data_IF_684178628335
#
_entry.id   IF_684178628335
#
_cell.length_a   1.000
_cell.length_b   1.000
_cell.length_c   1.000
_cell.angle_alpha   90.00
_cell.angle_beta   90.00
_cell.angle_gamma   90.00
#
_symmetry.space_group_name_H-M   'P 1'
#
loop_
_entity.id
_entity.type
_entity.pdbx_description
1 polymer ?
#
# COMPACT_ATOMS: atom_id res chain seq x y z
N UNK A 1 70.48 -8.68 33.03
CA UNK A 1 72.00 -9.96 32.64
C UNK A 1 71.92 -10.72 33.87
N UNK A 2 71.56 -12.03 33.70
CA UNK A 2 71.07 -13.02 32.88
C UNK A 2 70.30 -14.22 34.00
N UNK A 3 69.57 -15.20 33.12
CA UNK A 3 69.21 -16.21 34.16
C UNK A 3 70.38 -17.30 34.08
N UNK A 4 70.17 -18.21 35.18
CA UNK A 4 69.24 -20.00 34.61
C UNK A 4 68.75 -20.61 35.16
N UNK A 5 67.78 -20.98 34.50
CA UNK A 5 66.63 -22.55 34.06
C UNK A 5 67.01 -23.43 35.22
N UNK A 6 65.36 -23.82 35.77
CA UNK A 6 65.79 -25.20 35.84
C UNK A 6 63.93 -26.06 35.05
N UNK A 7 64.06 -27.10 34.49
CA UNK A 7 63.00 -27.62 33.95
C UNK A 7 62.15 -28.27 34.85
N UNK A 8 61.00 -28.58 34.71
CA UNK A 8 59.25 -29.15 34.97
C UNK A 8 58.31 -29.89 33.95
N UNK A 9 59.10 -31.20 33.70
CA UNK A 9 58.70 -32.05 32.57
C UNK A 9 56.82 -32.21 32.46
N UNK A 10 56.33 -31.69 31.88
CA UNK A 10 54.55 -31.88 31.37
C UNK A 10 54.16 -33.50 31.64
N UNK A 11 53.31 -33.91 32.02
CA UNK A 11 52.60 -35.24 31.59
C UNK A 11 51.25 -34.70 31.12
N UNK A 12 51.05 -35.83 30.22
CA UNK A 12 49.66 -35.43 30.06
C UNK A 12 48.91 -36.57 30.94
N UNK A 13 47.33 -35.85 31.01
CA UNK A 13 46.52 -36.55 31.26
C UNK A 13 46.00 -37.75 30.26
N UNK A 14 46.08 -38.61 30.89
CA UNK A 14 45.17 -40.55 30.08
C UNK A 14 44.26 -40.09 29.16
N UNK A 15 43.96 -40.73 28.32
CA UNK A 15 42.87 -40.78 27.64
C UNK A 15 41.92 -41.98 27.84
N UNK A 16 41.03 -41.08 28.46
CA UNK A 16 39.51 -42.10 29.24
C UNK A 16 38.95 -42.41 28.08
N UNK A 17 39.13 -43.74 27.71
CA UNK A 17 38.24 -44.71 27.23
C UNK A 17 36.78 -44.32 27.35
N UNK A 18 35.41 -44.31 26.47
CA UNK A 18 34.30 -44.06 27.15
C UNK A 18 33.52 -44.92 27.81
N UNK A 19 33.06 -45.19 28.44
CA UNK A 19 32.48 -46.20 29.82
C UNK A 19 31.34 -46.51 28.90
N UNK A 20 30.37 -47.62 28.69
CA UNK A 20 29.49 -48.27 28.05
C UNK A 20 28.17 -47.28 28.12
N UNK A 21 27.57 -46.99 27.19
CA UNK A 21 26.38 -46.00 27.12
C UNK A 21 25.06 -46.88 27.94
N UNK A 22 24.57 -46.43 28.88
CA UNK A 22 23.10 -47.03 29.47
C UNK A 22 22.09 -46.89 28.26
N UNK A 23 21.58 -47.96 28.19
CA UNK A 23 20.47 -48.00 26.92
C UNK A 23 19.24 -47.39 27.39
N UNK A 24 18.98 -46.14 28.27
CA UNK A 24 17.90 -45.68 29.10
C UNK A 24 18.05 -44.48 28.83
N UNK A 25 19.32 -43.51 28.78
CA UNK A 25 19.09 -42.40 28.90
C UNK A 25 18.84 -41.58 27.47
N UNK A 26 17.61 -40.93 27.87
CA UNK A 26 16.93 -39.45 26.45
C UNK A 26 18.43 -39.08 26.19
N UNK A 27 18.29 -38.90 24.76
CA UNK A 27 20.04 -37.96 24.03
C UNK A 27 19.31 -36.80 24.91
N UNK A 28 20.27 -35.58 25.59
CA UNK A 28 20.02 -34.15 25.70
C UNK A 28 19.42 -33.60 25.19
N UNK A 29 18.39 -32.90 24.75
CA UNK A 29 17.51 -32.44 24.71
C UNK A 29 18.26 -30.88 23.88
N UNK A 30 18.76 -30.73 22.17
CA UNK A 30 19.58 -30.04 21.94
C UNK A 30 18.72 -28.45 22.56
N UNK A 31 19.62 -27.62 22.70
CA UNK A 31 18.42 -25.94 22.87
C UNK A 31 17.76 -26.01 21.40
N UNK A 32 16.52 -25.59 21.88
CA UNK A 32 15.97 -25.06 20.71
C UNK A 32 16.54 -24.07 20.29
N UNK A 33 16.82 -24.40 18.92
CA UNK A 33 17.37 -23.16 17.85
C UNK A 33 16.52 -21.82 17.46
N UNK A 34 15.47 -21.54 18.47
CA UNK A 34 14.84 -20.38 18.61
C UNK A 34 15.10 -19.35 17.58
N UNK A 35 16.62 -19.03 17.12
CA UNK A 35 17.13 -18.57 16.09
C UNK A 35 16.67 -18.51 14.89
N UNK A 36 16.71 -19.73 14.45
CA UNK A 36 16.28 -20.18 12.80
C UNK A 36 14.77 -20.32 12.91
N UNK A 37 13.86 -20.13 14.17
CA UNK A 37 12.38 -19.78 13.92
C UNK A 37 12.16 -18.14 13.80
N UNK A 38 13.02 -17.18 14.22
CA UNK A 38 13.41 -15.87 14.11
C UNK A 38 13.92 -15.33 12.68
N UNK A 39 14.70 -16.09 12.21
CA UNK A 39 14.84 -15.80 11.10
C UNK A 39 13.98 -16.44 9.79
N UNK A 40 12.77 -16.99 9.85
CA UNK A 40 12.08 -17.27 9.50
C UNK A 40 10.56 -16.50 9.81
N UNK A 41 10.41 -14.95 9.81
CA UNK A 41 9.44 -14.05 9.49
C UNK A 41 9.54 -13.28 7.90
N UNK A 42 10.92 -13.63 7.38
CA UNK A 42 11.22 -13.45 6.30
C UNK A 42 10.90 -14.14 5.12
N UNK A 43 10.64 -15.31 5.03
CA UNK A 43 10.49 -16.36 4.28
C UNK A 43 8.64 -16.93 4.33
N UNK A 44 8.35 -16.60 5.29
CA UNK A 44 6.84 -16.87 5.29
C UNK A 44 6.14 -15.64 5.31
N UNK A 45 6.32 -14.39 5.05
CA UNK A 45 5.60 -13.18 4.75
C UNK A 45 6.08 -12.81 3.09
N UNK A 46 7.23 -13.29 3.16
CA UNK A 46 7.56 -12.92 1.13
C UNK A 46 6.72 -14.25 0.40
N UNK A 47 6.45 -15.41 1.01
CA UNK A 47 5.89 -16.31 0.41
C UNK A 47 4.23 -16.18 0.31
N UNK A 48 4.00 -15.36 1.61
CA UNK A 48 2.68 -14.66 1.84
C UNK A 48 2.18 -13.42 0.76
N UNK A 49 3.39 -12.53 0.77
CA UNK A 49 3.01 -11.50 -0.39
C UNK A 49 2.93 -12.05 -2.03
N UNK A 50 3.94 -12.75 -2.13
CA UNK A 50 3.88 -13.33 -3.65
C UNK A 50 2.57 -14.11 -3.76
N UNK A 51 2.21 -15.09 -2.83
CA UNK A 51 0.73 -15.63 -3.24
C UNK A 51 -0.25 -15.01 -2.90
N UNK A 52 -0.49 -13.78 -2.26
CA UNK A 52 -1.31 -12.74 -2.57
C UNK A 52 -1.34 -11.91 -3.73
N UNK A 53 -0.41 -11.46 -4.27
CA UNK A 53 0.35 -10.93 -5.89
C UNK A 53 -0.32 -11.86 -6.82
N UNK A 54 -0.36 -12.95 -6.74
CA UNK A 54 -0.65 -14.18 -8.13
C UNK A 54 -1.82 -14.51 -8.14
N UNK A 55 -3.10 -14.14 -6.88
CA UNK A 55 -4.14 -14.22 -5.98
C UNK A 55 -4.61 -13.05 -6.62
N UNK A 56 -4.00 -12.07 -6.60
CA UNK A 56 -4.44 -10.46 -6.88
C UNK A 56 -4.14 -10.64 -9.07
N UNK A 57 -2.95 -11.15 -9.42
CA UNK A 57 -3.20 -11.14 -10.72
C UNK A 57 -4.14 -12.02 -10.96
N UNK A 58 -4.57 -13.08 -10.59
CA UNK A 58 -5.34 -13.51 -11.15
C UNK A 58 -7.28 -13.13 -10.95
N UNK A 59 -7.39 -11.99 -10.22
CA UNK A 59 -8.71 -11.67 -9.56
C UNK A 59 -8.72 -10.36 -11.14
N UNK A 60 -7.79 -9.87 -10.54
CA UNK A 60 -7.27 -8.67 -11.29
C UNK A 60 -7.72 -9.19 -13.24
N UNK A 61 -6.99 -9.88 -13.78
CA UNK A 61 -7.52 -10.89 -15.02
C UNK A 61 -9.00 -11.20 -15.12
N UNK A 62 -9.15 -11.80 -13.98
CA UNK A 62 -10.66 -11.97 -13.94
C UNK A 62 -11.83 -10.53 -14.14
N UNK A 63 -11.79 -9.27 -13.84
CA UNK A 63 -12.07 -8.22 -13.73
C UNK A 63 -11.94 -7.50 -15.27
N UNK A 64 -10.46 -7.87 -15.66
CA UNK A 64 -10.12 -7.55 -16.83
C UNK A 64 -11.17 -8.37 -17.94
N UNK A 65 -11.23 -9.28 -17.90
CA UNK A 65 -11.40 -10.38 -19.23
C UNK A 65 -13.47 -10.44 -18.86
N UNK A 66 -13.85 -9.61 -17.66
CA UNK A 66 -15.19 -9.33 -17.71
C UNK A 66 -15.44 -7.69 -18.32
N UNK A 67 -14.49 -6.93 -17.81
CA UNK A 67 -14.78 -5.93 -18.33
C UNK A 67 -14.62 -5.45 -20.17
N UNK A 68 -13.37 -5.98 -20.39
CA UNK A 68 -12.95 -6.08 -21.26
C UNK A 68 -13.38 -7.21 -22.17
N UNK A 69 -14.11 -8.16 -21.15
CA UNK A 69 -14.97 -9.57 -22.25
C UNK A 69 -16.62 -8.36 -22.70
N UNK A 70 -16.92 -7.73 -21.95
CA UNK A 70 -18.15 -6.69 -22.00
C UNK A 70 -17.85 -5.70 -23.18
N UNK A 71 -16.96 -5.36 -23.34
CA UNK A 71 -16.17 -4.49 -24.26
C UNK A 71 -16.07 -5.18 -25.64
N UNK A 72 -15.33 -6.62 -25.62
CA UNK A 72 -15.80 -7.12 -26.77
C UNK A 72 -16.60 -7.68 -27.01
N UNK A 73 -17.65 -8.45 -26.30
CA UNK A 73 -18.94 -8.25 -26.77
C UNK A 73 -19.69 -7.43 -27.75
N UNK A 74 -19.49 -6.08 -27.12
CA UNK A 74 -19.73 -5.10 -28.12
C UNK A 74 -18.67 -5.46 -29.37
N UNK A 75 -17.81 -5.02 -29.48
CA UNK A 75 -16.80 -5.28 -30.56
C UNK A 75 -17.17 -6.44 -31.58
N UNK A 76 -17.64 -7.74 -31.33
CA UNK A 76 -18.61 -8.78 -32.16
C UNK A 76 -18.91 -7.91 -33.17
N UNK A 77 -19.87 -6.33 -33.08
CA UNK A 77 -20.59 -6.78 -33.70
C UNK A 77 -19.94 -4.85 -34.21
N UNK A 78 -19.21 -4.92 -35.17
CA UNK A 78 -18.48 -3.83 -35.68
C UNK A 78 -19.45 -2.70 -36.55
N UNK A 79 -20.39 -3.21 -36.76
CA UNK A 79 -21.64 -2.33 -37.92
C UNK A 79 -21.86 -1.76 -36.47
N UNK A 80 -22.09 -2.39 -35.60
CA UNK A 80 -23.23 -1.32 -34.68
C UNK A 80 -22.35 -0.61 -33.79
N UNK A 81 -21.41 -1.28 -33.27
CA UNK A 81 -20.30 -0.13 -32.29
C UNK A 81 -20.20 1.33 -32.89
N UNK A 82 -19.98 1.26 -34.16
CA UNK A 82 -19.85 2.74 -34.91
C UNK A 82 -21.45 3.47 -35.12
N UNK A 83 -22.39 3.14 -34.67
CA UNK A 83 -23.56 3.52 -34.73
C UNK A 83 -23.91 3.70 -33.18
N UNK A 84 -23.55 3.13 -32.08
CA UNK A 84 -24.43 3.19 -30.44
C UNK A 84 -22.80 3.26 -29.74
N UNK A 85 -21.59 4.40 -30.19
CA UNK A 85 -20.47 4.31 -29.10
C UNK A 85 -20.53 4.60 -27.79
N UNK A 86 -21.28 5.79 -28.12
CA UNK A 86 -22.36 6.69 -26.51
C UNK A 86 -22.65 5.16 -25.54
N UNK A 87 -23.62 4.40 -26.43
CA UNK A 87 -24.17 3.04 -25.48
C UNK A 87 -23.12 1.87 -25.05
N UNK A 88 -21.80 1.94 -25.88
CA UNK A 88 -20.70 1.12 -24.99
C UNK A 88 -19.81 1.61 -24.46
N UNK A 89 -19.21 2.79 -24.30
CA UNK A 89 -18.79 3.66 -23.63
C UNK A 89 -19.66 4.41 -22.48
N UNK A 90 -21.04 4.09 -21.88
CA UNK A 90 -21.59 4.27 -21.04
C UNK A 90 -21.41 2.57 -20.16
N UNK A 91 -22.01 1.41 -20.92
CA UNK A 91 -21.94 0.23 -20.73
C UNK A 91 -20.37 0.34 -19.62
N UNK A 92 -19.33 0.10 -20.36
CA UNK A 92 -18.25 0.35 -19.94
C UNK A 92 -17.84 1.27 -18.57
N UNK A 93 -18.13 2.32 -18.31
CA UNK A 93 -18.18 3.44 -17.60
C UNK A 93 -19.29 2.71 -15.95
N UNK A 94 -20.52 2.14 -16.50
CA UNK A 94 -21.40 1.38 -15.14
C UNK A 94 -20.56 0.36 -14.74
N UNK A 95 -20.08 -0.27 -15.87
CA UNK A 95 -19.34 -1.62 -14.96
C UNK A 95 -18.19 -1.26 -14.45
N UNK A 96 -17.30 -0.91 -14.78
CA UNK A 96 -15.79 -0.35 -13.86
C UNK A 96 -16.14 0.53 -12.95
N UNK A 97 -17.35 1.58 -12.73
CA UNK A 97 -17.43 2.00 -11.54
C UNK A 97 -18.21 1.11 -10.68
N UNK A 98 -18.79 -0.50 -11.14
CA UNK A 98 -19.32 -1.39 -10.59
C UNK A 98 -17.91 -1.97 -9.12
N UNK A 99 -17.42 -2.27 -10.53
CA UNK A 99 -16.00 -3.14 -10.18
C UNK A 99 -15.17 -1.79 -8.93
N UNK A 100 -15.22 -0.82 -8.96
CA UNK A 100 -14.87 0.10 -8.24
C UNK A 100 -15.38 -0.32 -7.01
N UNK A 101 -17.20 -0.31 -6.75
CA UNK A 101 -17.66 -0.96 -5.46
C UNK A 101 -17.38 -1.97 -4.90
N UNK A 102 -17.13 -2.51 -5.83
CA UNK A 102 -17.14 -4.18 -5.08
C UNK A 102 -15.76 -4.86 -4.92
N UNK A 103 -15.02 -3.88 -5.55
CA UNK A 103 -12.99 -3.94 -5.57
C UNK A 103 -13.07 -4.29 -3.47
N UNK A 104 -13.74 -3.96 -2.79
CA UNK A 104 -13.95 -4.14 -1.09
C UNK A 104 -13.78 -5.80 -0.74
N UNK A 105 -14.77 -6.55 -2.06
CA UNK A 105 -14.75 -7.66 -1.98
C UNK A 105 -13.84 -8.64 -2.37
N UNK A 106 -13.49 -8.20 -3.43
CA UNK A 106 -12.25 -8.60 -4.63
C UNK A 106 -10.58 -8.55 -4.56
N UNK A 107 -10.21 -7.72 -3.15
CA UNK A 107 -8.92 -7.76 -3.14
C UNK A 107 -8.31 -6.92 -4.26
N UNK A 108 -8.73 -6.01 -5.30
CA UNK A 108 -7.97 -5.54 -5.71
C UNK A 108 -7.59 -4.27 -5.84
N UNK A 109 -7.33 -3.33 -6.08
CA UNK A 109 -6.84 -1.90 -5.17
C UNK A 109 -7.82 -1.07 -6.50
N UNK A 110 -8.62 0.01 -5.82
CA UNK A 110 -8.90 0.95 -6.06
C UNK A 110 -8.76 1.40 -7.25
N UNK A 111 -7.57 1.77 -6.95
CA UNK A 111 -6.26 2.55 -8.18
C UNK A 111 -6.13 1.73 -9.68
N UNK A 112 -6.35 0.66 -9.43
CA UNK A 112 -5.92 -0.37 -10.49
C UNK A 112 -7.30 -0.87 -11.25
N UNK A 113 -8.25 -1.03 -10.66
CA UNK A 113 -9.50 -0.74 -11.13
C UNK A 113 -9.73 0.65 -11.99
N UNK A 114 -9.73 1.69 -11.40
CA UNK A 114 -9.79 2.52 -12.51
C UNK A 114 -9.15 3.03 -13.50
N UNK A 115 -7.81 2.80 -13.64
CA UNK A 115 -6.82 2.24 -14.52
C UNK A 115 -7.33 1.89 -15.45
N UNK A 116 -7.86 0.61 -15.50
CA UNK A 116 -8.15 -0.14 -16.28
C UNK A 116 -9.29 0.15 -16.96
N UNK A 117 -10.32 0.76 -16.22
CA UNK A 117 -11.45 1.52 -16.55
C UNK A 117 -11.39 2.98 -17.42
N UNK A 118 -10.13 3.62 -16.83
CA UNK A 118 -9.74 4.59 -17.91
C UNK A 118 -8.96 4.17 -19.47
N UNK A 119 -8.18 3.44 -19.42
CA UNK A 119 -7.51 2.43 -20.57
C UNK A 119 -8.34 1.59 -21.13
N UNK A 120 -9.94 1.50 -20.91
CA UNK A 120 -11.09 0.75 -21.40
C UNK A 120 -11.69 1.56 -22.49
N UNK A 121 -12.14 2.87 -21.64
CA UNK A 121 -12.68 3.85 -22.65
C UNK A 121 -12.08 4.50 -23.48
N UNK A 122 -11.09 4.85 -22.93
CA UNK A 122 -9.88 5.90 -23.89
C UNK A 122 -9.62 5.14 -25.04
N UNK A 123 -9.37 3.23 -25.03
CA UNK A 123 -9.47 2.55 -25.87
C UNK A 123 -10.77 2.73 -27.17
N UNK A 124 -11.98 2.38 -26.56
CA UNK A 124 -13.33 3.00 -27.52
C UNK A 124 -12.93 4.41 -28.34
N UNK A 125 -12.92 4.98 -27.46
CA UNK A 125 -13.00 6.67 -28.00
C UNK A 125 -11.69 6.47 -28.81
N UNK A 126 -10.95 6.18 -28.74
CA UNK A 126 -9.66 6.02 -30.30
C UNK A 126 -10.16 5.40 -31.44
N UNK A 127 -11.01 4.24 -31.43
CA UNK A 127 -11.41 3.87 -32.69
C UNK A 127 -12.52 4.42 -33.11
N UNK A 128 -13.52 5.67 -33.19
CA UNK A 128 -14.23 6.15 -33.19
C UNK A 128 -13.92 7.49 -34.22
N UNK A 129 -12.60 8.36 -33.28
CA UNK A 129 -11.79 9.57 -34.05
C UNK A 129 -11.04 9.56 -34.20
N UNK A 130 -9.87 8.60 -34.46
CA UNK A 130 -8.41 8.08 -34.36
C UNK A 130 -7.68 8.87 -33.70
N UNK A 131 -6.32 8.59 -34.01
CA UNK A 131 -5.28 8.88 -33.38
C UNK A 131 -4.53 10.19 -32.91
N UNK A 132 -4.84 11.15 -34.01
CA UNK A 132 -5.03 12.37 -34.18
C UNK A 132 -5.50 13.41 -33.03
N UNK A 133 -7.07 12.96 -32.90
CA UNK A 133 -7.89 13.71 -32.15
C UNK A 133 -7.88 13.14 -30.79
N UNK A 134 -7.18 12.41 -30.90
CA UNK A 134 -6.93 11.51 -29.03
C UNK A 134 -6.06 11.94 -28.76
N UNK A 135 -4.66 12.57 -29.40
CA UNK A 135 -3.59 12.72 -28.41
C UNK A 135 -4.07 14.06 -27.67
N UNK A 136 -4.46 15.36 -28.79
CA UNK A 136 -4.64 16.25 -27.57
C UNK A 136 -5.75 16.42 -26.02
N UNK A 137 -6.73 15.70 -26.61
CA UNK A 137 -7.86 15.46 -25.95
C UNK A 137 -7.21 14.44 -24.33
N UNK A 138 -6.16 13.29 -24.83
CA UNK A 138 -6.06 12.34 -23.88
C UNK A 138 -4.98 13.69 -22.97
N UNK A 139 -4.18 14.07 -23.63
CA UNK A 139 -3.15 14.42 -23.06
C UNK A 139 -3.36 16.10 -22.93
N UNK A 140 -5.07 16.95 -22.27
CA UNK A 140 -5.18 17.56 -21.38
C UNK A 140 -5.97 16.71 -19.99
N UNK A 141 -6.17 15.37 -20.41
CA UNK A 141 -7.17 15.33 -19.15
C UNK A 141 -6.04 14.53 -18.45
N UNK A 142 -4.97 13.78 -19.27
CA UNK A 142 -3.64 13.13 -18.28
C UNK A 142 -3.28 14.40 -17.48
N UNK A 143 -3.08 15.86 -18.53
CA UNK A 143 -2.33 16.73 -17.63
C UNK A 143 -3.22 17.18 -16.48
N UNK A 144 -4.51 17.53 -16.22
CA UNK A 144 -5.42 17.53 -15.37
C UNK A 144 -4.92 16.63 -14.16
N UNK A 145 -5.36 15.49 -14.18
CA UNK A 145 -4.79 14.62 -13.01
C UNK A 145 -4.16 14.49 -12.89
N UNK A 146 -2.85 14.70 -13.71
CA UNK A 146 -1.37 14.61 -13.26
C UNK A 146 -1.26 15.75 -12.30
N UNK A 147 -1.70 16.57 -12.39
CA UNK A 147 -1.81 18.21 -12.00
C UNK A 147 -2.01 17.62 -10.03
N UNK A 148 -3.42 16.95 -10.01
CA UNK A 148 -3.94 16.78 -8.75
C UNK A 148 -2.59 15.71 -8.39
N UNK A 149 -2.65 15.01 -8.93
CA UNK A 149 -1.72 13.74 -8.46
C UNK A 149 -0.30 14.54 -7.73
N UNK A 150 0.16 15.37 -8.68
CA UNK A 150 1.41 16.10 -8.07
C UNK A 150 1.20 17.18 -6.95
N UNK A 151 -0.09 17.53 -6.58
CA UNK A 151 -0.76 18.44 -5.82
C UNK A 151 -0.82 17.52 -4.34
N UNK A 152 -1.03 16.20 -4.71
CA UNK A 152 -1.91 15.49 -3.57
C UNK A 152 -0.09 14.68 -3.13
N UNK A 153 0.70 13.90 -3.90
CA UNK A 153 1.76 13.72 -3.63
C UNK A 153 2.73 15.16 -3.10
N UNK A 154 2.50 16.24 -3.54
CA UNK A 154 3.20 17.23 -2.43
C UNK A 154 2.92 17.01 -1.04
N UNK A 155 1.00 17.44 -0.88
CA UNK A 155 0.90 17.26 -0.04
C UNK A 155 0.80 16.42 1.00
N UNK A 156 0.53 15.37 0.70
CA UNK A 156 0.94 13.95 1.51
C UNK A 156 2.50 14.16 1.91
N UNK A 157 3.37 13.95 1.38
CA UNK A 157 5.04 14.53 1.69
C UNK A 157 5.06 15.39 2.07
N UNK A 158 4.35 16.99 2.66
CA UNK A 158 4.25 17.92 3.22
C UNK A 158 3.89 17.67 4.89
N UNK A 159 2.86 17.07 4.32
CA UNK A 159 1.96 16.43 6.41
C UNK A 159 3.17 15.75 6.94
N UNK A 160 3.70 14.44 5.94
CA UNK A 160 4.53 13.36 6.42
C UNK A 160 6.15 14.18 7.27
N UNK A 161 6.43 15.05 6.02
CA UNK A 161 7.52 15.72 6.95
C UNK A 161 7.20 16.52 7.88
N UNK A 162 6.31 17.58 7.88
CA UNK A 162 5.68 18.18 8.89
C UNK A 162 5.42 17.14 10.69
N UNK A 163 4.84 16.14 10.12
CA UNK A 163 4.76 15.35 11.37
C UNK A 163 5.75 14.57 11.74
N UNK A 164 6.91 14.07 10.76
CA UNK A 164 8.35 13.72 11.19
C UNK A 164 8.66 14.83 12.08
N UNK A 165 8.54 16.09 11.50
CA UNK A 165 9.26 16.98 12.90
C UNK A 165 8.39 17.40 14.20
N UNK A 166 7.54 17.02 14.45
CA UNK A 166 6.43 17.07 15.39
C UNK A 166 6.29 18.40 14.96
N UNK A 167 6.14 19.05 14.04
CA UNK A 167 5.41 20.69 13.39
C UNK A 167 4.03 20.63 14.39
N UNK A 168 2.98 19.28 14.32
CA UNK A 168 1.91 19.06 14.52
C UNK A 168 1.58 19.22 16.26
N UNK A 169 2.87 19.35 17.06
CA UNK A 169 2.57 19.35 18.23
C UNK A 169 2.63 20.48 19.01
N UNK A 170 2.69 21.66 18.42
CA UNK A 170 2.79 23.17 18.60
C UNK A 170 1.11 23.10 18.77
N UNK A 171 0.58 23.19 17.76
CA UNK A 171 -1.04 23.10 17.19
C UNK A 171 -1.48 22.56 18.29
N UNK A 172 -1.36 21.02 18.78
CA UNK A 172 -1.37 19.56 19.72
C UNK A 172 -1.94 20.84 20.85
N UNK A 173 -0.53 21.24 21.29
CA UNK A 173 -0.43 21.88 22.84
C UNK A 173 -1.15 22.47 22.83
N UNK A 174 -1.44 23.77 22.11
CA UNK A 174 -2.23 25.06 21.88
C UNK A 174 -3.62 24.74 21.96
N UNK A 175 -4.44 23.45 21.72
CA UNK A 175 -5.57 22.87 21.35
C UNK A 175 -5.50 21.82 22.69
N UNK A 176 -6.01 22.14 23.81
CA UNK A 176 -6.55 21.17 25.04
C UNK A 176 -7.51 21.54 25.09
N UNK A 177 -8.79 20.55 24.53
CA UNK A 177 -9.84 20.44 24.57
C UNK A 177 -10.52 20.06 25.96
N UNK A 178 -11.30 20.29 26.71
CA UNK A 178 -11.94 20.13 27.86
C UNK A 178 -12.69 18.89 27.91
N UNK A 179 -13.49 18.95 26.61
CA UNK A 179 -14.65 18.26 25.83
C UNK A 179 -15.08 17.62 24.35
N UNK A 180 -15.24 16.88 23.89
CA UNK A 180 -15.50 16.67 22.59
C UNK A 180 -16.23 17.52 21.38
N UNK A 181 -17.19 18.42 22.32
CA UNK A 181 -17.29 19.75 22.11
C UNK A 181 -16.95 21.20 21.68
N UNK A 182 -15.82 21.07 22.33
CA UNK A 182 -14.67 21.89 22.12
C UNK A 182 -13.74 21.46 21.27
N UNK A 183 -13.28 20.26 21.55
CA UNK A 183 -12.19 19.67 20.28
C UNK A 183 -12.86 20.27 19.00
N UNK A 184 -14.36 19.81 18.69
CA UNK A 184 -15.00 19.93 17.24
C UNK A 184 -14.93 21.76 16.89
N UNK A 185 -15.17 22.59 17.94
CA UNK A 185 -14.95 23.57 17.56
C UNK A 185 -13.91 24.34 17.49
N UNK A 186 -12.75 23.75 17.74
CA UNK A 186 -11.55 24.01 17.95
C UNK A 186 -10.87 23.72 16.37
N UNK A 187 -11.42 22.49 16.38
CA UNK A 187 -11.05 22.28 14.89
C UNK A 187 -11.47 22.83 14.00
N UNK A 188 -12.94 22.64 13.92
CA UNK A 188 -13.55 23.69 12.74
C UNK A 188 -12.52 25.35 12.44
N UNK A 189 -12.77 25.85 13.79
CA UNK A 189 -11.98 27.03 13.70
C UNK A 189 -10.67 26.79 12.93
N UNK A 190 -9.60 26.13 13.76
CA UNK A 190 -8.11 26.05 12.72
C UNK A 190 -8.30 25.36 10.91
N UNK A 191 -9.70 24.22 10.80
CA UNK A 191 -10.39 24.39 9.31
C UNK A 191 -10.20 25.42 8.54
N UNK A 192 -10.67 26.52 9.46
CA UNK A 192 -11.33 27.78 8.59
C UNK A 192 -10.25 28.12 8.69
N UNK A 193 -9.55 29.00 9.28
CA UNK A 193 -7.85 29.53 8.70
C UNK A 193 -7.27 29.36 7.98
N UNK A 194 -7.19 27.78 8.23
CA UNK A 194 -5.84 26.78 7.25
C UNK A 194 -6.76 26.85 6.00
N UNK A 195 -7.84 26.73 5.45
CA UNK A 195 -8.46 26.47 4.49
C UNK A 195 -8.28 27.93 3.58
N UNK A 196 -8.36 29.25 4.48
CA UNK A 196 -7.98 30.28 3.82
C UNK A 196 -6.51 30.72 2.92
N UNK A 197 -5.56 29.36 3.66
CA UNK A 197 -4.40 29.78 3.34
C UNK A 197 -4.04 28.42 2.24
N UNK A 198 -5.04 26.94 2.38
CA UNK A 198 -4.40 25.96 1.45
C UNK A 198 -5.80 25.43 0.45
N UNK A 199 -5.81 25.36 -0.53
CA UNK A 199 -6.34 24.40 -1.23
C UNK A 199 -7.52 23.23 -0.36
N UNK A 200 -8.70 23.37 -0.58
CA UNK A 200 -10.09 22.21 0.13
C UNK A 200 -8.96 20.98 0.64
N UNK A 201 -8.95 20.26 -0.36
CA UNK A 201 -8.46 19.23 -0.26
C UNK A 201 -6.75 19.05 0.68
N UNK A 202 -5.53 19.64 0.23
CA UNK A 202 -4.81 19.19 1.39
C UNK A 202 -4.69 19.75 2.28
N UNK A 203 -6.49 20.90 3.05
CA UNK A 203 -6.72 21.32 4.24
C UNK A 203 -7.41 19.98 4.54
N UNK A 204 -8.05 19.27 3.85
CA UNK A 204 -8.41 18.00 4.41
C UNK A 204 -7.53 16.96 5.33
N UNK A 205 -6.74 17.04 4.23
CA UNK A 205 -5.36 16.28 4.78
C UNK A 205 -4.73 16.56 5.76
N UNK A 206 -4.37 17.80 5.89
CA UNK A 206 -3.99 17.88 7.28
C UNK A 206 -4.41 18.11 8.51
N UNK A 207 -5.90 18.34 8.26
CA UNK A 207 -6.89 18.03 9.41
C UNK A 207 -7.23 16.71 9.72
N UNK A 208 -7.06 15.34 8.88
CA UNK A 208 -7.05 14.45 9.10
C UNK A 208 -5.69 14.14 9.86
N UNK A 209 -4.52 13.88 9.62
CA UNK A 209 -3.47 14.40 10.22
C UNK A 209 -3.31 14.76 11.86
N UNK A 210 -3.81 16.23 11.73
CA UNK A 210 -3.83 16.32 13.29
C UNK A 210 -5.51 15.52 14.28
N UNK A 211 -6.27 15.01 13.52
CA UNK A 211 -7.24 14.26 14.35
C UNK A 211 -6.91 12.86 14.86
N UNK A 212 -6.08 12.40 13.78
CA UNK A 212 -5.31 10.93 14.43
C UNK A 212 -4.56 11.40 15.60
N UNK A 213 -4.03 12.55 15.68
CA UNK A 213 -2.72 12.68 16.76
C UNK A 213 -3.95 13.58 18.13
N UNK A 214 -4.91 13.91 17.66
CA UNK A 214 -5.77 14.35 18.58
C UNK A 214 -6.58 13.38 19.38
N UNK A 215 -7.12 12.39 18.57
CA UNK A 215 -8.23 11.59 18.86
C UNK A 215 -7.46 9.91 18.56
N UNK A 216 -6.14 9.48 19.62
CA UNK A 216 -5.45 8.36 19.01
C UNK A 216 -7.27 7.24 19.35
N UNK A 217 -6.71 5.87 19.11
CA UNK A 217 -7.93 5.12 18.92
C UNK A 217 -7.59 4.33 20.47
N UNK A 218 -8.38 4.12 21.34
CA UNK A 218 -8.49 3.35 22.31
C UNK A 218 -8.06 1.94 22.17
N UNK A 219 -6.44 1.33 22.77
CA UNK A 219 -6.29 0.05 22.14
C UNK A 219 -7.46 -1.15 23.04
#
# INVERSE_FOLDING_TARGET
MSAPTASVATRPPSSASPAPADPGAAPPLLPSNDYLQSLEPASSATASSAARDAQDVGRLVGVCAAVGGLALATELNKGWIGSHQELAMTAVFVAGYAGIIVEEGLGLSKAAVALILAAGLWSIRATAEGLEALDLEMGSALGEVSAVIFFLLGAMTVVEVVDSHQGFKVITQSLRPASRTQLLLAVTGVTFVMSSVLDNLTTTIVMVALLNKLCPEPD
#
